data_IF_308571824940
#
_entry.id   IF_308571824940
#
_cell.length_a   1.000
_cell.length_b   1.000
_cell.length_c   1.000
_cell.angle_alpha   90.00
_cell.angle_beta   90.00
_cell.angle_gamma   90.00
#
_symmetry.space_group_name_H-M   'P 1'
#
loop_
_entity.id
_entity.type
_entity.pdbx_description
1 polymer ?
#
# COMPACT_ATOMS: atom_id res chain seq x y z
N UNK A 1 -16.81 15.15 -21.56
CA UNK A 1 -17.44 13.67 -20.25
C UNK A 1 -18.70 14.22 -19.74
N UNK A 2 -19.03 13.21 -19.96
CA UNK A 2 -20.55 13.11 -19.20
C UNK A 2 -21.52 13.17 -18.22
N UNK A 3 -20.28 13.03 -16.98
CA UNK A 3 -20.60 13.07 -15.50
C UNK A 3 -20.79 12.03 -15.47
N UNK A 4 -20.70 10.52 -15.96
CA UNK A 4 -20.45 9.58 -15.51
C UNK A 4 -19.34 8.80 -14.58
N UNK A 5 -19.38 8.19 -13.33
CA UNK A 5 -18.33 7.97 -12.86
C UNK A 5 -17.95 6.45 -13.09
N UNK A 6 -16.40 6.30 -13.46
CA UNK A 6 -16.14 5.01 -13.86
C UNK A 6 -15.34 4.19 -13.07
N UNK A 7 -15.44 3.11 -12.94
CA UNK A 7 -14.48 2.91 -11.92
C UNK A 7 -13.85 1.41 -12.57
N UNK A 8 -12.41 0.85 -12.32
CA UNK A 8 -11.41 -0.29 -12.42
C UNK A 8 -12.43 -1.84 -12.41
N UNK A 9 -12.81 -2.21 -12.95
CA UNK A 9 -12.89 -3.76 -12.88
C UNK A 9 -12.19 -4.06 -12.17
N UNK A 10 -11.11 -4.44 -12.38
CA UNK A 10 -10.03 -4.80 -11.54
C UNK A 10 -10.22 -4.52 -9.84
N UNK A 11 -10.68 -3.26 -9.41
CA UNK A 11 -10.60 -2.90 -8.71
C UNK A 11 -11.95 -3.40 -7.86
N UNK A 12 -12.98 -3.66 -8.42
CA UNK A 12 -14.37 -4.52 -7.91
C UNK A 12 -13.59 -5.68 -7.72
N UNK A 13 -13.45 -6.89 -8.58
CA UNK A 13 -12.96 -8.15 -8.57
C UNK A 13 -12.06 -7.87 -7.64
N UNK A 14 -10.93 -6.95 -7.18
CA UNK A 14 -10.21 -7.07 -5.59
C UNK A 14 -10.93 -6.62 -4.63
N UNK A 15 -11.63 -5.95 -4.76
CA UNK A 15 -12.54 -5.29 -3.24
C UNK A 15 -13.55 -6.77 -2.80
N UNK A 16 -14.07 -7.35 -3.96
CA UNK A 16 -15.06 -8.48 -4.00
C UNK A 16 -14.53 -9.79 -3.72
N UNK A 17 -13.38 -9.79 -4.11
CA UNK A 17 -12.71 -11.58 -4.05
C UNK A 17 -11.45 -11.41 -3.79
N UNK A 18 -10.98 -10.31 -3.30
CA UNK A 18 -9.24 -10.06 -2.84
C UNK A 18 -8.09 -10.66 -4.32
N UNK A 19 -9.20 -10.82 -4.96
CA UNK A 19 -8.15 -10.55 -6.78
C UNK A 19 -8.87 -9.96 -7.54
N UNK A 20 -7.40 -9.61 -8.14
CA UNK A 20 -8.15 -8.81 -9.79
C UNK A 20 -8.64 -9.49 -10.51
N UNK A 21 -8.86 -9.26 -11.80
CA UNK A 21 -10.22 -9.82 -12.64
C UNK A 21 -9.40 -11.10 -13.38
N UNK A 22 -8.35 -10.63 -13.85
CA UNK A 22 -7.55 -11.90 -14.52
C UNK A 22 -7.16 -12.70 -13.87
N UNK A 23 -7.55 -13.00 -12.71
CA UNK A 23 -7.32 -13.97 -11.26
C UNK A 23 -8.42 -14.79 -11.14
N UNK A 24 -9.95 -14.31 -11.88
CA UNK A 24 -11.13 -15.17 -11.57
C UNK A 24 -11.47 -15.46 -12.94
N UNK A 25 -11.99 -16.93 -12.99
CA UNK A 25 -12.60 -17.67 -14.20
C UNK A 25 -13.30 -17.44 -14.39
N UNK A 26 -14.00 -17.02 -15.67
CA UNK A 26 -14.66 -16.21 -16.64
C UNK A 26 -15.44 -17.11 -17.44
N UNK A 27 -15.10 -18.10 -17.77
CA UNK A 27 -14.56 -19.22 -18.65
C UNK A 27 -16.90 -19.38 -19.14
N UNK A 28 -17.00 -19.73 -17.66
CA UNK A 28 -18.70 -19.75 -17.74
C UNK A 28 -19.55 -18.49 -18.86
N UNK A 29 -19.01 -17.80 -18.45
CA UNK A 29 -19.13 -15.86 -19.44
C UNK A 29 -19.14 -15.97 -20.87
N UNK A 30 -18.13 -16.81 -21.29
CA UNK A 30 -18.18 -16.68 -22.39
C UNK A 30 -18.04 -17.88 -23.11
N UNK A 31 -18.56 -18.96 -22.82
CA UNK A 31 -18.33 -19.54 -23.66
C UNK A 31 -19.13 -20.18 -25.09
N UNK A 32 -20.29 -18.99 -24.73
CA UNK A 32 -21.45 -19.10 -26.19
C UNK A 32 -20.85 -17.65 -27.30
N UNK A 33 -20.23 -17.53 -27.18
CA UNK A 33 -19.88 -15.94 -27.85
C UNK A 33 -19.65 -16.67 -29.14
N UNK A 34 -20.09 -15.98 -30.02
CA UNK A 34 -19.89 -16.43 -31.31
C UNK A 34 -18.92 -16.20 -32.33
N UNK A 35 -18.74 -16.25 -33.54
CA UNK A 35 -17.54 -16.24 -34.55
C UNK A 35 -17.63 -14.63 -34.54
N UNK A 36 -18.38 -14.00 -34.61
CA UNK A 36 -18.65 -12.57 -35.04
C UNK A 36 -18.03 -11.61 -33.63
N UNK A 37 -17.67 -11.95 -32.51
CA UNK A 37 -16.79 -11.38 -31.64
C UNK A 37 -15.27 -11.60 -32.07
N UNK A 38 -14.63 -12.66 -32.93
CA UNK A 38 -13.40 -12.44 -33.10
C UNK A 38 -12.60 -11.98 -34.35
N UNK A 39 -14.17 -10.96 -34.84
CA UNK A 39 -13.50 -10.13 -35.82
C UNK A 39 -13.94 -8.60 -35.20
N UNK A 40 -14.17 -8.29 -33.79
CA UNK A 40 -14.21 -7.31 -32.86
C UNK A 40 -13.92 -7.43 -31.87
N UNK A 41 -12.23 -7.28 -31.50
CA UNK A 41 -12.31 -7.63 -29.70
C UNK A 41 -12.53 -6.99 -29.19
N UNK A 42 -12.77 -5.39 -29.45
CA UNK A 42 -13.54 -4.62 -28.26
C UNK A 42 -14.95 -5.14 -28.02
N UNK A 43 -15.52 -5.46 -29.10
CA UNK A 43 -17.20 -6.02 -28.29
C UNK A 43 -16.91 -7.43 -27.44
N UNK A 44 -15.74 -7.81 -27.31
CA UNK A 44 -15.30 -9.27 -26.87
C UNK A 44 -14.58 -8.39 -25.34
N UNK A 45 -14.12 -7.53 -24.90
CA UNK A 45 -13.79 -6.73 -24.04
C UNK A 45 -15.27 -6.38 -23.41
N UNK A 46 -15.68 -5.29 -24.30
CA UNK A 46 -17.13 -4.60 -23.22
C UNK A 46 -18.09 -5.81 -23.02
N UNK A 47 -18.36 -7.06 -24.01
CA UNK A 47 -19.71 -8.67 -22.60
C UNK A 47 -18.73 -8.72 -21.86
N UNK A 48 -17.46 -8.61 -21.37
CA UNK A 48 -16.86 -9.20 -20.22
C UNK A 48 -16.77 -8.45 -19.24
N UNK A 49 -16.94 -6.93 -19.40
CA UNK A 49 -17.25 -6.03 -18.60
C UNK A 49 -18.48 -5.77 -18.28
N UNK A 50 -19.29 -6.19 -18.97
CA UNK A 50 -20.96 -6.46 -18.66
C UNK A 50 -21.21 -7.53 -17.96
N UNK A 51 -20.56 -8.84 -18.34
CA UNK A 51 -21.05 -9.97 -17.97
C UNK A 51 -20.52 -9.75 -16.32
N UNK A 52 -19.37 -9.79 -16.03
CA UNK A 52 -18.43 -9.37 -14.84
C UNK A 52 -19.33 -8.26 -13.44
N UNK A 53 -19.85 -7.03 -14.55
CA UNK A 53 -20.74 -6.00 -14.01
C UNK A 53 -22.47 -6.59 -12.99
N UNK A 54 -22.56 -7.45 -14.48
CA UNK A 54 -24.16 -7.44 -14.12
C UNK A 54 -23.94 -8.93 -12.59
N UNK A 55 -23.15 -10.28 -13.14
CA UNK A 55 -23.07 -10.82 -11.59
C UNK A 55 -22.25 -10.22 -10.38
N UNK A 56 -21.36 -9.30 -10.54
CA UNK A 56 -21.26 -8.67 -9.40
C UNK A 56 -22.84 -7.82 -8.60
N UNK A 57 -23.14 -7.20 -9.36
CA UNK A 57 -24.82 -6.09 -8.95
C UNK A 57 -25.57 -7.87 -8.71
N UNK A 58 -25.71 -8.31 -9.24
CA UNK A 58 -26.63 -9.33 -9.16
C UNK A 58 -26.38 -10.14 -7.65
N UNK A 59 -25.14 -10.45 -7.00
CA UNK A 59 -24.73 -11.52 -6.17
C UNK A 59 -24.61 -9.95 -4.81
N UNK A 60 -24.98 -8.55 -5.02
CA UNK A 60 -25.52 -8.15 -4.25
C UNK A 60 -24.30 -7.72 -3.52
N UNK A 61 -22.95 -8.49 -3.82
CA UNK A 61 -22.18 -8.53 -2.90
C UNK A 61 -20.95 -7.21 -2.56
N UNK A 62 -21.44 -5.76 -3.31
CA UNK A 62 -20.60 -4.74 -3.54
C UNK A 62 -21.11 -3.53 -2.66
N UNK A 63 -20.70 -3.21 -1.54
CA UNK A 63 -20.93 -1.90 -0.42
C UNK A 63 -20.47 -1.02 -1.77
N UNK A 64 -21.55 0.05 -2.26
CA UNK A 64 -20.88 0.64 -3.02
C UNK A 64 -20.56 2.21 -2.27
N UNK A 65 -20.96 2.44 -1.24
CA UNK A 65 -20.62 3.65 -0.37
C UNK A 65 -18.76 3.34 -0.11
N UNK A 66 -18.84 2.14 0.90
CA UNK A 66 -17.21 1.89 0.91
C UNK A 66 -16.19 1.51 -0.24
N UNK A 67 -17.03 0.80 -1.02
CA UNK A 67 -16.16 0.66 -2.47
C UNK A 67 -15.52 1.59 -2.91
N UNK A 68 -16.60 2.73 -3.03
CA UNK A 68 -16.46 4.62 -4.07
C UNK A 68 -15.19 4.77 -3.05
N UNK A 69 -14.90 4.99 -2.47
CA UNK A 69 -13.98 5.69 -0.72
C UNK A 69 -12.83 5.17 -1.10
N UNK A 70 -12.86 3.57 -1.52
CA UNK A 70 -11.18 2.99 -1.31
C UNK A 70 -11.08 2.77 -2.42
N UNK A 71 -11.65 2.93 -3.69
CA UNK A 71 -11.49 3.43 -4.95
C UNK A 71 -10.79 4.44 -5.16
N UNK A 72 -11.38 5.41 -5.23
CA UNK A 72 -11.68 6.95 -5.37
C UNK A 72 -10.29 7.17 -4.29
N UNK A 73 -9.78 7.05 -3.34
CA UNK A 73 -8.72 7.38 -2.47
C UNK A 73 -7.83 6.60 -2.91
N UNK A 74 -7.67 5.45 -2.82
CA UNK A 74 -6.18 4.87 -3.44
C UNK A 74 -6.11 5.39 -4.99
N UNK A 75 -7.00 5.45 -5.47
CA UNK A 75 -6.33 5.97 -7.22
C UNK A 75 -6.07 7.26 -7.08
N UNK A 76 -6.53 8.05 -6.30
CA UNK A 76 -6.10 9.51 -6.71
C UNK A 76 -4.72 9.09 -5.63
N UNK A 77 -4.49 8.69 -4.58
CA UNK A 77 -3.19 9.02 -3.62
C UNK A 77 -1.94 8.19 -4.59
N UNK A 78 -2.10 6.86 -5.41
CA UNK A 78 -0.92 6.28 -6.35
C UNK A 78 -1.13 7.00 -7.59
N UNK A 79 -1.89 7.70 -8.24
CA UNK A 79 -2.13 8.10 -9.65
C UNK A 79 -1.42 9.58 -9.30
N UNK A 80 -1.59 10.03 -8.57
CA UNK A 80 -0.70 11.60 -8.76
C UNK A 80 0.89 11.23 -8.55
N UNK A 81 1.02 10.53 -7.27
CA UNK A 81 2.53 10.32 -7.56
C UNK A 81 3.25 9.73 -9.16
N UNK A 82 2.58 8.55 -9.77
CA UNK A 82 2.46 8.12 -10.59
C UNK A 82 2.91 9.16 -12.00
N UNK A 83 2.23 10.15 -12.09
CA UNK A 83 2.03 11.35 -12.65
C UNK A 83 2.83 12.32 -12.86
N UNK A 84 3.42 12.63 -11.74
CA UNK A 84 4.53 12.86 -11.32
C UNK A 84 5.78 12.75 -11.21
N UNK A 85 5.77 11.78 -11.97
CA UNK A 85 6.97 11.10 -12.06
C UNK A 85 8.57 11.30 -11.15
N UNK A 86 9.53 10.41 -11.02
CA UNK A 86 10.71 10.78 -10.56
C UNK A 86 11.69 11.54 -11.19
N UNK A 87 12.39 12.73 -11.17
CA UNK A 87 13.50 12.89 -11.89
C UNK A 87 14.78 12.25 -11.99
N UNK A 88 15.47 11.98 -12.79
CA UNK A 88 16.91 11.04 -13.31
C UNK A 88 17.95 11.81 -14.11
N UNK A 89 18.97 11.84 -13.75
CA UNK A 89 20.42 12.22 -13.84
C UNK A 89 21.23 11.45 -15.04
N UNK A 90 21.80 12.15 -14.83
CA UNK A 90 23.46 11.30 -16.11
C UNK A 90 23.86 10.17 -15.87
N UNK A 91 23.81 9.95 -14.80
CA UNK A 91 24.19 8.93 -14.03
C UNK A 91 23.16 7.78 -14.13
N UNK A 92 21.78 7.86 -14.62
CA UNK A 92 20.93 6.86 -13.98
C UNK A 92 20.76 5.83 -15.46
N UNK A 93 21.94 6.16 -16.91
CA UNK A 93 21.57 4.95 -17.36
C UNK A 93 23.12 4.17 -16.97
N UNK A 94 24.31 4.56 -16.46
CA UNK A 94 25.68 3.77 -16.02
C UNK A 94 25.13 2.99 -15.06
N UNK A 95 24.31 3.62 -13.91
CA UNK A 95 23.99 2.57 -12.85
C UNK A 95 22.97 1.30 -12.91
N UNK A 96 21.62 1.69 -13.29
CA UNK A 96 20.73 0.57 -14.19
C UNK A 96 21.04 0.36 -15.58
N UNK A 97 21.32 0.80 -16.67
CA UNK A 97 21.15 0.07 -17.82
C UNK A 97 20.65 1.05 -18.82
N UNK A 98 21.20 0.69 -20.62
CA UNK A 98 20.58 1.11 -21.31
C UNK A 98 18.97 0.98 -21.35
N UNK A 99 18.06 -0.37 -21.28
CA UNK A 99 17.15 -0.96 -21.31
C UNK A 99 16.18 -0.21 -20.76
N UNK A 100 16.91 0.97 -19.94
CA UNK A 100 15.71 1.40 -19.01
C UNK A 100 15.58 2.70 -19.82
N UNK A 101 16.50 3.14 -20.87
CA UNK A 101 16.48 4.49 -21.36
C UNK A 101 14.88 4.47 -22.43
N UNK A 102 14.36 4.02 -22.36
CA UNK A 102 12.80 3.81 -23.14
C UNK A 102 11.86 4.72 -22.40
N UNK A 103 12.13 4.18 -20.94
CA UNK A 103 11.32 4.68 -19.78
C UNK A 103 11.60 6.31 -19.52
N UNK A 104 12.45 6.48 -20.02
CA UNK A 104 12.90 8.19 -19.64
C UNK A 104 12.47 9.28 -20.29
N UNK A 105 11.40 10.02 -19.79
CA UNK A 105 10.58 11.03 -20.40
C UNK A 105 10.65 12.10 -19.93
N UNK A 106 11.43 13.74 -20.54
CA UNK A 106 11.64 14.47 -20.27
C UNK A 106 12.46 14.80 -18.77
N UNK A 107 13.35 14.04 -19.06
CA UNK A 107 14.35 13.57 -17.84
C UNK A 107 13.49 13.15 -16.39
N UNK A 108 12.59 12.28 -15.92
CA UNK A 108 11.79 11.71 -15.34
C UNK A 108 11.56 10.39 -16.07
N UNK A 109 11.64 8.89 -14.44
CA UNK A 109 11.21 7.53 -14.86
C UNK A 109 9.28 7.68 -14.30
N UNK A 110 8.58 6.94 -14.62
CA UNK A 110 7.45 6.64 -14.48
C UNK A 110 6.87 5.77 -13.74
N UNK A 111 6.95 5.94 -12.57
CA UNK A 111 7.00 4.56 -11.46
C UNK A 111 5.10 4.14 -11.19
N UNK A 112 4.45 2.95 -11.20
CA UNK A 112 3.42 1.97 -11.57
C UNK A 112 3.76 1.11 -10.54
N UNK A 113 2.27 1.69 -9.36
CA UNK A 113 1.73 1.43 -7.96
C UNK A 113 0.87 0.53 -8.46
N UNK A 114 1.09 -1.12 -8.24
CA UNK A 114 -0.20 -1.83 -7.73
C UNK A 114 -0.14 -2.24 -6.72
N UNK A 115 -1.61 -1.37 -6.33
CA UNK A 115 -2.21 -2.54 -5.09
C UNK A 115 -2.90 -3.35 -5.04
N UNK A 116 -3.70 -3.61 -5.97
CA UNK A 116 -4.06 -5.53 -5.47
C UNK A 116 -3.30 -6.34 -5.32
N UNK A 117 -2.82 -5.88 -3.84
CA UNK A 117 -2.35 -7.41 -3.65
C UNK A 117 -3.20 -7.56 -2.20
N UNK A 118 -2.84 -8.38 -1.47
CA UNK A 118 -3.34 -8.96 -0.25
C UNK A 118 -3.50 -8.20 0.87
N UNK A 119 -2.93 -7.11 1.20
CA UNK A 119 -2.62 -5.99 2.25
C UNK A 119 -3.07 -4.54 1.63
N UNK A 120 -3.16 -4.97 0.11
CA UNK A 120 -2.97 -3.48 -0.21
C UNK A 120 -1.87 -2.47 -0.78
N UNK A 121 -0.90 -3.18 0.30
CA UNK A 121 0.62 -2.62 0.22
C UNK A 121 1.05 -2.49 -1.26
N UNK A 122 1.02 -1.58 -1.32
CA UNK A 122 1.28 -1.44 -2.98
C UNK A 122 3.16 -2.03 -3.66
N UNK A 123 2.73 -2.90 -4.84
CA UNK A 123 4.27 -3.07 -5.32
C UNK A 123 4.38 -2.27 -6.47
N UNK A 124 6.00 -1.71 -6.69
CA UNK A 124 6.01 -0.71 -7.70
C UNK A 124 7.16 -1.02 -8.24
N UNK A 125 7.14 -1.59 -9.50
CA UNK A 125 8.63 -2.29 -10.45
C UNK A 125 7.84 -1.90 -11.98
N UNK A 126 9.31 -1.43 -12.57
CA UNK A 126 8.81 -1.27 -14.08
C UNK A 126 10.23 -2.14 -14.42
N UNK A 127 10.28 -3.57 -15.33
CA UNK A 127 10.86 -4.13 -15.79
C UNK A 127 11.86 -4.45 -15.02
N UNK A 128 12.08 -4.78 -13.80
CA UNK A 128 12.38 -5.50 -12.83
C UNK A 128 13.18 -4.43 -11.56
N UNK A 129 12.93 -2.84 -12.36
CA UNK A 129 13.53 -2.54 -11.24
C UNK A 129 12.23 -1.81 -10.36
N UNK A 130 12.81 -2.28 -9.41
CA UNK A 130 12.04 -2.30 -7.90
C UNK A 130 12.49 -1.18 -7.41
N UNK A 131 11.16 0.08 -7.02
CA UNK A 131 12.11 1.08 -6.53
C UNK A 131 11.70 1.37 -5.24
N UNK A 132 11.19 0.02 -4.25
CA UNK A 132 11.12 0.11 -3.02
C UNK A 132 12.45 -0.85 -2.65
N UNK A 133 13.14 -0.89 -3.23
CA UNK A 133 14.76 -1.68 -3.00
C UNK A 133 15.61 -1.51 -3.49
N UNK A 134 15.75 0.02 -3.46
CA UNK A 134 17.32 1.07 -4.28
C UNK A 134 18.02 0.70 -3.17
N UNK A 135 18.88 0.22 -3.43
CA UNK A 135 20.51 0.35 -2.89
C UNK A 135 20.70 1.71 -2.34
N UNK A 136 21.86 1.93 -1.87
CA UNK A 136 22.52 3.67 -1.85
C UNK A 136 23.01 4.26 -3.08
N UNK A 137 23.49 3.25 -3.75
CA UNK A 137 24.08 3.34 -5.43
C UNK A 137 23.30 3.32 -5.81
N UNK A 138 21.71 3.05 -6.00
CA UNK A 138 21.38 2.85 -7.07
C UNK A 138 20.37 4.18 -7.14
N UNK A 139 20.37 4.58 -5.61
CA UNK A 139 19.84 5.97 -5.34
C UNK A 139 20.45 7.20 -5.87
N UNK A 140 21.78 7.41 -6.57
CA UNK A 140 22.35 8.18 -6.86
C UNK A 140 22.07 8.75 -8.13
N UNK A 141 21.25 7.54 -8.80
CA UNK A 141 20.79 7.72 -10.53
C UNK A 141 19.86 8.96 -10.54
N UNK A 142 19.35 9.30 -9.53
CA UNK A 142 17.61 10.10 -9.56
C UNK A 142 18.33 11.70 -8.64
N UNK A 143 17.19 12.59 -9.19
CA UNK A 143 17.97 13.62 -8.43
C UNK A 143 16.16 14.84 -8.90
N UNK A 144 16.15 15.75 -8.01
CA UNK A 144 15.14 16.85 -8.05
C UNK A 144 14.89 17.15 -9.39
N UNK A 145 13.90 17.38 -9.98
CA UNK A 145 13.69 18.76 -10.87
C UNK A 145 13.64 20.28 -10.70
N UNK A 146 12.78 19.92 -8.89
CA UNK A 146 12.94 21.44 -8.20
C UNK A 146 14.40 21.87 -7.46
N UNK A 147 14.13 21.78 -5.97
CA UNK A 147 15.64 22.59 -5.67
C UNK A 147 16.38 21.39 -5.19
N UNK A 148 15.07 20.42 -4.25
CA UNK A 148 15.96 19.16 -3.45
C UNK A 148 14.93 17.97 -2.92
N UNK A 149 15.27 17.01 -3.05
CA UNK A 149 14.43 15.76 -2.62
C UNK A 149 14.31 16.20 -0.50
N UNK A 150 13.21 16.00 -0.73
CA UNK A 150 13.22 15.77 0.78
C UNK A 150 12.43 14.33 1.32
N UNK A 151 13.26 13.83 2.24
CA UNK A 151 11.99 12.74 2.35
C UNK A 151 11.33 12.41 3.78
N UNK A 152 10.16 12.91 3.97
CA UNK A 152 9.43 12.72 5.10
C UNK A 152 8.88 10.96 5.76
N UNK A 153 9.49 11.04 6.75
CA UNK A 153 9.57 9.17 7.27
C UNK A 153 9.15 9.28 8.43
N UNK A 154 8.27 8.22 8.93
CA UNK A 154 7.67 7.70 9.69
C UNK A 154 8.33 7.45 11.00
N UNK A 155 8.52 7.84 12.11
CA UNK A 155 9.10 7.47 13.58
C UNK A 155 8.98 6.29 13.92
N UNK A 156 9.19 5.11 14.31
CA UNK A 156 8.76 3.45 14.52
C UNK A 156 7.52 3.68 14.41
N UNK A 157 7.23 3.78 12.94
CA UNK A 157 5.70 3.45 12.59
C UNK A 157 4.77 2.12 12.92
N UNK A 158 5.34 1.26 12.29
CA UNK A 158 4.48 -0.30 13.27
C UNK A 158 4.40 -0.41 14.64
N UNK A 159 5.66 0.17 15.69
CA UNK A 159 5.18 0.32 17.12
C UNK A 159 3.90 1.02 17.26
N UNK A 160 3.98 2.34 16.64
CA UNK A 160 2.93 2.92 16.85
C UNK A 160 1.54 2.81 16.25
N UNK A 161 1.60 2.58 15.10
CA UNK A 161 0.34 2.15 14.68
C UNK A 161 -0.17 0.77 15.56
N UNK A 162 -0.13 -0.18 15.95
CA UNK A 162 -0.03 -0.82 17.01
C UNK A 162 -0.13 -0.48 18.41
N UNK A 163 0.53 0.48 19.20
CA UNK A 163 -0.18 1.50 20.26
C UNK A 163 -1.51 1.97 20.01
N UNK A 164 -1.56 2.29 19.23
CA UNK A 164 -2.92 2.89 18.58
C UNK A 164 -3.59 2.24 18.85
N UNK A 165 -3.42 0.82 18.01
CA UNK A 165 -5.06 -0.18 17.92
C UNK A 165 -4.68 -1.30 19.29
N UNK A 166 -3.89 -0.91 20.13
CA UNK A 166 -3.94 -1.68 21.40
C UNK A 166 -4.26 -0.86 22.75
N UNK A 167 -4.33 0.34 22.35
CA UNK A 167 -4.46 1.55 23.75
C UNK A 167 -3.38 1.80 24.56
N UNK A 168 -2.06 1.77 24.02
CA UNK A 168 -0.57 1.77 24.57
C UNK A 168 -0.28 3.09 23.98
N UNK A 169 0.17 4.14 24.87
CA UNK A 169 0.54 5.20 24.70
C UNK A 169 2.63 5.33 25.08
N UNK A 170 2.95 5.39 23.82
CA UNK A 170 4.59 5.76 24.14
C UNK A 170 4.93 6.99 24.62
N UNK A 171 5.95 6.95 25.45
CA UNK A 171 6.54 8.36 26.18
C UNK A 171 7.00 9.31 25.01
N UNK A 172 7.06 10.42 25.23
CA UNK A 172 8.04 10.91 24.11
C UNK A 172 8.72 11.20 23.59
N UNK A 173 9.89 10.04 24.13
CA UNK A 173 11.10 9.94 23.42
C UNK A 173 10.68 9.13 22.24
N UNK A 174 12.09 8.43 21.63
CA UNK A 174 11.95 7.36 20.40
C UNK A 174 11.66 6.23 21.40
N UNK A 175 10.71 5.53 20.49
CA UNK A 175 10.12 4.59 20.66
C UNK A 175 11.34 3.46 21.07
N UNK A 176 11.55 2.94 19.97
CA UNK A 176 12.72 2.39 19.57
C UNK A 176 13.81 2.08 21.05
N UNK A 177 14.28 3.48 21.55
CA UNK A 177 15.14 3.83 22.93
C UNK A 177 14.65 2.90 23.74
N UNK A 178 13.00 3.43 24.26
CA UNK A 178 12.20 3.03 25.18
C UNK A 178 12.28 1.29 24.89
N UNK A 179 12.18 0.76 23.93
CA UNK A 179 11.90 -0.29 23.77
C UNK A 179 12.79 -1.30 24.56
N UNK A 180 14.12 -0.80 23.58
CA UNK A 180 15.48 -1.30 23.84
C UNK A 180 15.60 -1.49 25.45
N UNK A 181 15.57 -0.26 25.86
CA UNK A 181 15.66 -0.09 27.47
C UNK A 181 14.77 -1.14 28.19
N UNK A 182 13.85 -1.69 27.75
CA UNK A 182 13.21 -2.32 28.19
C UNK A 182 13.32 -3.50 28.17
N UNK A 183 13.97 -4.38 26.96
CA UNK A 183 14.61 -5.44 26.74
C UNK A 183 15.78 -5.44 26.99
N UNK A 184 16.41 -4.61 27.54
CA UNK A 184 18.37 -4.19 28.32
C UNK A 184 19.15 -4.74 27.12
N UNK A 185 18.72 -3.95 25.79
CA UNK A 185 20.05 -4.22 24.85
C UNK A 185 20.47 -2.92 24.27
N UNK A 186 21.05 -2.83 23.04
CA UNK A 186 21.48 -1.41 22.67
C UNK A 186 20.27 -1.23 21.70
N UNK A 187 19.93 0.13 20.79
CA UNK A 187 18.47 -0.21 20.11
C UNK A 187 19.27 -0.71 18.84
N UNK A 188 20.13 -0.85 18.50
CA UNK A 188 20.39 -1.66 16.95
C UNK A 188 19.61 -3.14 17.18
N UNK A 189 19.79 -3.38 18.27
CA UNK A 189 19.25 -4.83 18.78
C UNK A 189 17.50 -5.18 19.55
N UNK A 190 17.51 -3.83 19.51
CA UNK A 190 16.00 -3.10 20.28
C UNK A 190 14.99 -3.40 19.32
N UNK A 191 15.65 -2.63 18.71
CA UNK A 191 14.55 -2.65 16.91
C UNK A 191 14.43 -4.61 16.38
N UNK A 192 15.32 -5.05 15.87
CA UNK A 192 15.79 -5.74 15.53
C UNK A 192 14.83 -7.11 16.65
N UNK A 193 14.69 -7.30 18.01
CA UNK A 193 13.95 -7.94 18.60
C UNK A 193 12.16 -7.52 18.46
N UNK A 194 11.94 -5.82 18.25
CA UNK A 194 11.13 -5.89 18.68
C UNK A 194 10.26 -6.30 17.25
N UNK A 195 10.77 -6.08 15.77
CA UNK A 195 10.36 -6.77 14.76
C UNK A 195 9.84 -8.06 14.71
N UNK A 196 11.57 -8.52 15.41
CA UNK A 196 10.89 -10.28 16.00
C UNK A 196 9.53 -10.14 16.70
N UNK A 197 9.35 -9.62 17.81
CA UNK A 197 8.14 -10.57 18.28
C UNK A 197 7.03 -10.07 17.98
N UNK A 198 7.08 -8.84 17.30
CA UNK A 198 5.66 -8.41 16.40
C UNK A 198 5.10 -9.26 15.47
N UNK A 199 6.39 -9.77 14.61
CA UNK A 199 5.68 -10.68 13.61
C UNK A 199 6.22 -11.59 13.64
N UNK A 200 6.97 -12.38 14.29
CA UNK A 200 7.85 -14.25 14.90
C UNK A 200 6.99 -15.00 16.10
N UNK A 201 6.48 -13.82 16.77
CA UNK A 201 5.84 -14.10 17.89
C UNK A 201 6.01 -13.79 19.28
N UNK A 202 5.14 -13.51 20.23
CA UNK A 202 6.24 -13.07 21.49
C UNK A 202 5.78 -13.87 22.82
N UNK A 203 7.01 -14.28 23.03
CA UNK A 203 7.27 -14.99 24.08
C UNK A 203 6.46 -14.71 25.46
N UNK A 204 6.02 -15.57 26.12
CA UNK A 204 5.12 -15.43 27.52
C UNK A 204 6.25 -14.43 28.37
N UNK A 205 7.50 -14.70 28.80
CA UNK A 205 8.22 -14.05 29.62
C UNK A 205 8.88 -12.81 29.29
N UNK A 206 8.80 -12.46 27.60
CA UNK A 206 8.78 -10.85 27.24
C UNK A 206 7.51 -10.37 27.57
N UNK A 207 6.40 -10.64 27.29
CA UNK A 207 4.86 -10.66 26.99
C UNK A 207 4.98 -9.87 28.83
N UNK A 208 5.42 -10.77 29.83
CA UNK A 208 5.21 -10.63 31.26
C UNK A 208 5.97 -9.26 31.96
N UNK A 209 6.81 -8.73 30.88
CA UNK A 209 7.94 -7.99 31.72
C UNK A 209 7.47 -6.36 30.56
N UNK A 210 6.87 -6.34 29.08
CA UNK A 210 6.80 -5.04 28.45
C UNK A 210 5.34 -5.13 27.95
N UNK A 211 4.70 -4.36 28.82
CA UNK A 211 2.98 -3.85 28.42
C UNK A 211 2.80 -3.61 27.19
N UNK A 212 4.04 -3.27 26.38
CA UNK A 212 3.09 -2.88 24.98
C UNK A 212 3.00 -4.57 24.13
N UNK A 213 4.00 -5.05 24.23
CA UNK A 213 3.84 -6.52 24.21
C UNK A 213 3.08 -7.55 24.69
N UNK A 214 2.80 -7.45 25.60
CA UNK A 214 1.71 -8.15 26.54
C UNK A 214 0.22 -7.55 25.91
N UNK A 215 -0.01 -6.48 25.35
CA UNK A 215 -1.53 -5.94 24.59
C UNK A 215 -1.46 -6.34 23.58
N UNK A 216 -0.02 -6.51 22.63
CA UNK A 216 0.08 -6.68 21.72
C UNK A 216 -0.64 -8.55 21.44
N UNK A 217 0.56 -9.04 21.93
CA UNK A 217 -0.03 -10.58 22.37
C UNK A 217 -1.20 -11.03 22.27
N UNK A 218 -2.13 -9.93 23.23
CA UNK A 218 -3.85 -9.98 23.35
C UNK A 218 -4.79 -9.40 21.89
N UNK A 219 -4.11 -8.89 21.21
CA UNK A 219 -4.93 -8.52 20.41
C UNK A 219 -4.27 -9.46 19.10
N UNK A 220 -3.31 -9.97 18.79
CA UNK A 220 -2.89 -10.44 18.18
C UNK A 220 -3.99 -12.18 18.22
N UNK A 221 -4.36 -12.68 19.63
CA UNK A 221 -5.07 -14.02 19.79
C UNK A 221 -6.73 -13.40 19.22
N UNK A 222 -7.15 -12.35 19.82
CA UNK A 222 -8.50 -11.73 19.45
C UNK A 222 -8.55 -11.68 18.23
N UNK A 223 -7.51 -11.01 17.20
CA UNK A 223 -7.51 -10.49 15.87
C UNK A 223 -7.85 -12.32 15.29
N UNK A 224 -7.07 -13.69 15.59
CA UNK A 224 -7.28 -14.86 15.67
C UNK A 224 -8.33 -15.41 15.40
N UNK A 225 -8.94 -15.68 16.64
CA UNK A 225 -10.27 -16.07 17.15
C UNK A 225 -11.42 -15.28 16.47
N UNK A 226 -11.19 -14.14 16.12
CA UNK A 226 -12.30 -13.47 15.36
C UNK A 226 -12.47 -13.83 14.00
N UNK A 227 -11.49 -14.29 13.41
CA UNK A 227 -11.05 -14.71 11.66
C UNK A 227 -11.04 -15.85 11.53
N UNK A 228 -11.11 -16.64 12.49
CA UNK A 228 -11.67 -18.10 12.40
C UNK A 228 -13.01 -18.20 12.68
N UNK A 229 -13.68 -17.54 13.73
CA UNK A 229 -15.54 -17.92 14.24
C UNK A 229 -15.82 -17.01 12.79
N UNK A 230 -15.78 -16.21 12.44
CA UNK A 230 -16.21 -15.42 11.31
C UNK A 230 -15.96 -15.85 9.98
N UNK A 231 -14.80 -16.70 9.66
CA UNK A 231 -14.08 -17.09 8.04
C UNK A 231 -13.75 -15.33 7.97
N UNK A 232 -13.16 -14.55 8.18
CA UNK A 232 -12.71 -13.13 7.59
C UNK A 232 -12.17 -12.53 8.43
N UNK A 233 -11.90 -11.45 8.18
CA UNK A 233 -11.43 -9.80 8.93
C UNK A 233 -11.67 -9.10 8.13
N UNK A 234 -11.68 -7.49 8.44
CA UNK A 234 -12.11 -6.54 8.25
C UNK A 234 -10.78 -5.45 7.91
N UNK A 235 -10.47 -5.11 7.02
CA UNK A 235 -9.12 -3.74 7.56
C UNK A 235 -10.23 -2.70 8.22
N UNK A 236 -9.00 -1.93 8.69
CA UNK A 236 -9.87 -1.03 10.32
C UNK A 236 -10.05 0.23 9.49
N UNK A 237 -9.87 0.60 8.30
CA UNK A 237 -10.09 2.11 7.96
C UNK A 237 -11.48 2.28 6.51
N UNK A 238 -10.58 1.32 5.66
CA UNK A 238 -11.93 1.35 4.82
C UNK A 238 -12.62 -0.19 4.78
N UNK A 239 -12.23 -0.74 5.97
CA UNK A 239 -13.33 -2.37 6.35
C UNK A 239 -13.19 -3.22 5.18
N UNK A 240 -12.27 -3.21 4.00
CA UNK A 240 -11.76 -4.43 2.95
C UNK A 240 -11.98 -5.55 3.82
N UNK A 241 -12.83 -6.39 3.12
CA UNK A 241 -12.93 -8.16 3.75
C UNK A 241 -11.82 -9.02 3.49
N UNK A 242 -11.35 -9.71 4.39
CA UNK A 242 -10.00 -10.18 3.70
C UNK A 242 -10.83 -11.74 4.29
N UNK A 243 -10.72 -12.52 3.42
CA UNK A 243 -11.45 -13.87 3.28
C UNK A 243 -11.22 -15.17 3.82
N UNK A 244 -11.37 -15.75 4.81
CA UNK A 244 -10.54 -16.97 4.86
C UNK A 244 -10.22 -18.09 4.17
N UNK A 245 -10.87 -18.16 3.08
CA UNK A 245 -11.08 -18.97 1.99
C UNK A 245 -10.11 -18.27 0.90
N UNK A 246 -9.94 -17.34 0.76
CA UNK A 246 -8.82 -16.43 -0.13
C UNK A 246 -7.36 -16.43 0.87
N UNK A 247 -7.01 -16.62 1.36
CA UNK A 247 -5.89 -16.86 2.12
C UNK A 247 -5.02 -17.87 2.68
N UNK A 248 -3.86 -18.89 2.40
CA UNK A 248 -3.50 -19.89 2.70
C UNK A 248 -2.36 -19.82 3.69
N UNK A 249 -2.23 -20.62 4.28
CA UNK A 249 -1.04 -20.97 5.31
C UNK A 249 -0.94 -20.36 6.40
N UNK A 250 -2.24 -19.27 6.60
CA UNK A 250 -2.51 -18.76 7.86
C UNK A 250 -2.06 -19.18 9.18
N UNK A 251 -1.52 -18.35 10.00
CA UNK A 251 -1.65 -18.40 11.50
C UNK A 251 -1.76 -16.83 11.99
N UNK A 252 -2.15 -17.19 13.37
CA UNK A 252 -1.75 -15.39 14.05
C UNK A 252 -1.05 -14.31 13.40
N UNK A 253 0.34 -15.01 13.45
CA UNK A 253 1.27 -13.63 13.33
C UNK A 253 1.37 -13.36 11.87
N UNK A 254 1.14 -14.32 11.30
CA UNK A 254 0.73 -13.75 9.69
C UNK A 254 -0.04 -12.98 9.52
N UNK A 255 -1.58 -13.30 9.83
CA UNK A 255 -2.60 -12.27 10.24
C UNK A 255 -2.25 -11.13 10.44
N UNK A 256 -1.51 -10.98 12.10
CA UNK A 256 -1.66 -9.74 12.38
C UNK A 256 -0.73 -8.82 11.06
N UNK A 257 -0.05 -9.64 10.92
CA UNK A 257 1.08 -8.86 9.81
C UNK A 257 0.23 -8.43 8.71
N UNK A 258 -0.73 -8.84 8.38
CA UNK A 258 -1.43 -8.94 7.61
C UNK A 258 -2.00 -7.64 7.88
N UNK A 259 -2.73 -7.61 8.50
CA UNK A 259 -3.57 -6.55 9.27
C UNK A 259 -3.15 -5.49 9.33
N UNK A 260 -1.58 -5.15 10.09
CA UNK A 260 -1.03 -3.92 10.28
C UNK A 260 -0.13 -3.26 8.93
N UNK A 261 0.06 -4.21 7.98
CA UNK A 261 0.19 -3.74 6.43
C UNK A 261 -0.85 -3.02 5.89
N UNK A 262 -2.09 -3.35 5.83
CA UNK A 262 -3.17 -2.63 5.31
C UNK A 262 -3.57 -1.82 6.32
N UNK A 263 -3.21 -1.39 7.67
CA UNK A 263 -3.52 -0.32 8.29
C UNK A 263 -2.66 0.57 7.89
N UNK A 264 -1.37 0.39 7.70
CA UNK A 264 -0.16 0.87 7.23
C UNK A 264 -0.88 2.27 6.08
N UNK A 265 -0.86 1.02 5.14
CA UNK A 265 -1.31 1.33 3.70
C UNK A 265 -2.80 2.73 3.51
N UNK A 266 -3.38 1.76 4.43
CA UNK A 266 -5.06 2.83 4.23
C UNK A 266 -5.00 4.04 4.80
N UNK A 267 -4.13 4.25 6.24
CA UNK A 267 -3.60 5.49 6.68
C UNK A 267 -2.68 6.19 5.83
N UNK A 268 -2.01 5.66 5.28
CA UNK A 268 -0.98 6.54 4.39
C UNK A 268 -1.76 7.44 3.29
N UNK A 269 -3.09 6.29 2.74
CA UNK A 269 -3.73 6.52 1.32
C UNK A 269 -4.40 7.69 1.85
N UNK A 270 -4.96 7.86 2.65
CA UNK A 270 -5.75 9.07 3.34
C UNK A 270 -4.76 10.18 3.49
N UNK A 271 -3.60 10.13 4.11
CA UNK A 271 -2.19 11.47 4.13
C UNK A 271 -2.15 11.52 2.96
N UNK A 272 -1.82 10.28 2.01
CA UNK A 272 -1.16 11.18 0.07
C UNK A 272 -2.46 11.74 -0.26
N UNK A 273 -3.80 11.68 0.35
CA UNK A 273 -4.39 12.56 -0.28
C UNK A 273 -4.94 13.57 0.05
N UNK A 274 -4.55 14.12 1.35
CA UNK A 274 -4.72 15.32 1.94
C UNK A 274 -3.16 16.07 1.62
N UNK A 275 -2.37 15.55 1.70
CA UNK A 275 -0.78 15.98 1.03
C UNK A 275 -0.89 16.65 -0.02
N UNK A 276 -1.72 15.71 -1.21
CA UNK A 276 -1.31 16.21 -2.67
C UNK A 276 -2.74 17.48 -2.93
N UNK A 277 -3.72 16.89 -1.96
CA UNK A 277 -4.67 18.49 -2.01
C UNK A 277 -4.00 19.48 -1.61
N UNK A 278 -3.40 19.35 -0.86
CA UNK A 278 -2.59 20.76 -0.05
C UNK A 278 -1.36 21.28 -0.72
N UNK A 279 -0.72 20.51 -1.75
CA UNK A 279 0.56 20.46 -2.54
C UNK A 279 0.02 21.09 -3.99
N UNK A 280 -1.75 21.08 -4.63
CA UNK A 280 -2.50 20.95 -5.76
C UNK A 280 -1.45 22.41 -6.23
N UNK A 281 -1.63 23.93 -5.89
CA UNK A 281 -1.72 24.62 -6.28
C UNK A 281 -0.13 24.94 -5.63
N UNK A 282 0.91 24.49 -5.55
CA UNK A 282 2.68 24.42 -5.57
C UNK A 282 3.49 23.77 -5.85
N UNK A 283 4.72 24.20 -6.56
CA UNK A 283 5.65 23.56 -7.34
C UNK A 283 5.84 22.40 -6.53
N UNK A 284 5.79 22.07 -5.37
CA UNK A 284 6.57 20.62 -4.84
C UNK A 284 5.81 19.64 -5.19
N UNK A 285 6.11 18.43 -5.12
CA UNK A 285 5.47 17.07 -5.39
C UNK A 285 5.83 16.33 -4.68
N UNK A 286 4.93 15.23 -4.61
CA UNK A 286 5.31 13.78 -4.54
C UNK A 286 5.73 13.04 -5.30
N UNK A 287 7.07 12.41 -5.09
CA UNK A 287 7.34 12.33 -6.44
C UNK A 287 7.90 10.53 -6.15
N UNK A 288 7.86 9.75 -5.14
CA UNK A 288 8.23 8.43 -4.25
C UNK A 288 7.62 7.65 -3.16
N UNK A 289 6.71 7.02 -3.28
CA UNK A 289 6.28 6.27 -1.79
C UNK A 289 6.87 4.94 -1.42
N UNK A 290 7.42 4.66 -0.20
CA UNK A 290 8.33 3.55 0.37
C UNK A 290 7.54 3.66 1.69
N UNK A 291 6.40 3.16 1.69
CA UNK A 291 6.05 2.61 2.30
C UNK A 291 5.93 3.42 4.65
N UNK A 292 6.79 3.44 4.69
CA UNK A 292 6.84 4.48 5.86
C UNK A 292 7.53 5.93 5.53
N UNK A 293 7.85 5.79 4.03
CA UNK A 293 8.53 7.72 3.85
C UNK A 293 7.63 7.70 3.04
N UNK A 294 7.48 9.20 2.61
CA UNK A 294 7.43 10.00 1.09
C UNK A 294 8.47 10.92 0.94
N UNK A 295 8.55 10.80 -0.64
CA UNK A 295 10.12 11.59 -0.78
C UNK A 295 9.05 12.80 -2.24
N UNK A 296 9.64 14.04 -1.28
CA UNK A 296 9.14 14.98 -2.21
C UNK A 296 9.99 15.71 -3.20
N UNK A 297 9.63 16.24 -4.43
CA UNK A 297 10.61 17.24 -5.26
C UNK A 297 9.98 18.48 -4.69
N UNK A 298 11.08 18.96 -3.65
CA UNK A 298 10.66 20.54 -3.18
C UNK A 298 10.88 21.63 -4.04
N UNK A 299 10.22 22.29 -4.16
CA UNK A 299 10.70 24.00 -4.58
C UNK A 299 10.50 24.63 -3.65
N UNK A 300 11.75 25.03 -3.56
CA UNK A 300 11.84 26.31 -2.61
C UNK A 300 10.72 27.53 -2.65
N UNK A 301 10.22 27.86 -3.75
CA UNK A 301 9.12 28.82 -3.64
C UNK A 301 8.30 28.91 -3.03
N UNK A 302 8.11 27.31 -2.37
CA UNK A 302 6.46 27.44 -2.10
C UNK A 302 6.73 27.63 -0.26
N UNK A 303 8.26 27.80 0.23
CA UNK A 303 8.54 28.66 1.41
C UNK A 303 8.65 27.18 2.35
N UNK A 304 9.54 27.27 3.08
CA UNK A 304 10.09 26.01 4.25
C UNK A 304 8.63 25.45 4.75
N UNK A 305 7.67 26.34 5.63
CA UNK A 305 6.72 25.92 5.94
C UNK A 305 5.77 24.91 4.87
N UNK A 306 6.25 24.56 3.98
CA UNK A 306 5.44 23.91 2.98
C UNK A 306 5.80 22.06 3.62
N UNK A 307 6.70 22.05 4.49
CA UNK A 307 7.18 20.67 4.54
C UNK A 307 7.49 20.34 6.20
N UNK A 308 6.82 21.88 6.86
CA UNK A 308 6.85 21.99 7.85
C UNK A 308 5.63 21.38 8.61
#
# INVERSE_FOLDING_TARGET
KNGYKCYDINAVSFWLYNKPKWEIEYDNFYSEMDDFTYYYPYMKLIEKCRSLGKFIIENRMLNYEKFTKFHDDFTNAFYNIERNGIGVNTDFIAIFGHKYAKYIHDKKIFQNYNFFTTTSRPSNAINNLNFAALTNEQRKGFSPLNDVFVELDFDAYHPRLIGELVGYEFPKTSVHDYLSEKYGVDVKEGKTRTFQYMYGGIPKSVADKVEFLKLTKAFINKLWLEYIDNQYIKTKIYGRTLYYHNLSDMNPQKLFNYYIQALETERNVKLLCEIHRYLYSRGTNIVHYNYDSFLLDYDRKDGVETIX
#
